data_IF_540754062106
#
_entry.id   IF_540754062106
#
_cell.length_a   1.000
_cell.length_b   1.000
_cell.length_c   1.000
_cell.angle_alpha   90.00
_cell.angle_beta   90.00
_cell.angle_gamma   90.00
#
_symmetry.space_group_name_H-M   'P 1'
#
loop_
_entity.id
_entity.type
_entity.pdbx_description
1 polymer ?
#
# COMPACT_ATOMS: atom_id res chain seq x y z
N UNK A 1 -27.26 9.73 5.35
CA UNK A 1 -26.38 10.48 4.52
C UNK A 1 -24.77 10.32 5.07
N UNK A 2 -23.95 9.79 3.81
CA UNK A 2 -22.76 9.92 4.36
C UNK A 2 -22.17 11.47 4.31
N UNK A 3 -22.96 12.36 4.08
CA UNK A 3 -22.64 13.20 4.43
C UNK A 3 -21.48 13.79 5.45
N UNK A 4 -21.37 13.47 6.11
CA UNK A 4 -20.77 13.82 7.73
C UNK A 4 -19.24 14.74 7.27
N UNK A 5 -19.60 15.65 7.45
CA UNK A 5 -18.46 16.30 7.35
C UNK A 5 -18.04 16.82 6.25
N UNK A 6 -17.72 17.95 5.42
CA UNK A 6 -16.43 18.45 4.43
C UNK A 6 -15.66 17.62 4.56
N UNK A 7 -14.99 16.18 3.91
CA UNK A 7 -13.48 15.68 4.28
C UNK A 7 -13.27 16.78 2.99
N UNK A 8 -12.26 17.43 3.34
CA UNK A 8 -11.55 18.23 2.27
C UNK A 8 -10.54 16.84 1.26
N UNK A 9 -10.91 16.59 0.37
CA UNK A 9 -10.12 15.34 -0.58
C UNK A 9 -8.96 16.10 -0.98
N UNK A 10 -9.05 17.34 -1.29
CA UNK A 10 -7.77 17.93 -1.58
C UNK A 10 -6.53 17.66 -0.51
N UNK A 11 -7.03 17.75 0.78
CA UNK A 11 -5.96 17.58 1.27
C UNK A 11 -5.56 16.32 2.20
N UNK A 12 -6.78 15.57 1.86
CA UNK A 12 -6.96 14.21 1.82
C UNK A 12 -5.51 13.56 0.85
N UNK A 13 -5.54 13.83 -0.80
CA UNK A 13 -4.67 13.74 -1.85
C UNK A 13 -3.06 14.09 -1.47
N UNK A 14 -3.02 15.21 -0.55
CA UNK A 14 -1.63 15.67 -0.45
C UNK A 14 -1.13 15.05 0.77
N UNK A 15 -1.79 14.60 1.66
CA UNK A 15 -1.50 13.15 2.66
C UNK A 15 -1.31 12.14 1.89
N UNK A 16 -1.83 12.06 0.96
CA UNK A 16 -1.80 10.27 0.05
C UNK A 16 -0.13 10.23 -0.68
N UNK A 17 0.11 11.62 -0.85
CA UNK A 17 1.03 11.78 -1.70
C UNK A 17 2.32 11.47 -0.81
N UNK A 18 2.00 12.01 0.45
CA UNK A 18 3.38 11.90 1.34
C UNK A 18 3.24 10.40 1.41
N UNK A 19 2.25 9.86 1.77
CA UNK A 19 2.41 8.54 2.16
C UNK A 19 3.16 7.47 0.92
N UNK A 20 2.62 7.73 -0.21
CA UNK A 20 3.12 7.49 -1.34
C UNK A 20 4.50 7.59 -1.77
N UNK A 21 5.53 8.52 -1.12
CA UNK A 21 6.69 8.91 -1.14
C UNK A 21 7.35 8.10 0.31
N UNK A 22 6.58 7.99 1.22
CA UNK A 22 7.45 7.03 2.16
C UNK A 22 7.28 5.73 1.97
N UNK A 23 6.00 5.02 0.99
CA UNK A 23 6.20 3.97 0.61
C UNK A 23 7.31 3.69 -0.51
N UNK A 24 7.31 4.32 -1.35
CA UNK A 24 8.68 4.70 -2.34
C UNK A 24 10.13 4.17 -1.78
N UNK A 25 10.12 5.45 -0.47
CA UNK A 25 11.52 4.96 -0.07
C UNK A 25 11.34 3.99 0.54
N UNK A 26 10.66 3.15 1.77
CA UNK A 26 10.99 1.70 2.05
C UNK A 26 10.81 0.66 0.76
N UNK A 27 10.19 0.97 -0.52
CA UNK A 27 10.92 0.71 -1.79
C UNK A 27 12.43 0.31 -2.03
N UNK A 28 12.67 1.35 -2.13
CA UNK A 28 14.13 2.12 -2.46
C UNK A 28 14.75 0.70 -1.12
N UNK A 29 14.46 1.16 0.04
CA UNK A 29 15.22 0.35 1.23
C UNK A 29 14.53 -1.00 1.70
N UNK A 30 13.88 -1.98 0.20
CA UNK A 30 13.40 -2.50 0.38
C UNK A 30 13.97 -4.41 1.44
N UNK A 31 15.56 -4.34 1.10
CA UNK A 31 16.49 -4.92 2.50
C UNK A 31 16.43 -4.28 3.62
N UNK A 32 16.26 -3.68 4.73
CA UNK A 32 16.33 -3.41 5.24
C UNK A 32 14.97 -3.30 5.79
N UNK A 33 13.59 -2.72 5.57
CA UNK A 33 12.20 -3.11 5.46
C UNK A 33 12.15 -5.03 5.88
N UNK A 34 12.48 -5.41 4.59
CA UNK A 34 12.28 -7.19 4.44
C UNK A 34 13.57 -7.56 6.16
N UNK A 35 14.57 -7.10 6.04
CA UNK A 35 15.23 -7.77 7.92
C UNK A 35 14.64 -6.99 8.91
N UNK A 36 13.56 -6.26 9.27
CA UNK A 36 12.72 -5.62 10.04
C UNK A 36 11.45 -6.44 10.07
N UNK A 37 11.26 -6.78 9.45
CA UNK A 37 9.85 -7.84 9.29
C UNK A 37 10.20 -9.14 9.74
N UNK A 38 11.25 -9.64 9.17
CA UNK A 38 11.51 -10.93 9.39
C UNK A 38 12.22 -11.13 10.65
N UNK A 39 12.49 -10.13 11.19
CA UNK A 39 13.09 -9.98 12.55
C UNK A 39 12.27 -9.89 13.60
N UNK A 40 11.12 -9.30 13.30
CA UNK A 40 9.65 -9.26 13.99
C UNK A 40 8.93 -10.48 13.85
N UNK A 41 8.91 -11.48 12.72
CA UNK A 41 8.62 -12.45 12.40
C UNK A 41 9.17 -13.48 13.23
N UNK A 42 10.41 -13.45 13.33
CA UNK A 42 11.33 -14.68 14.10
C UNK A 42 11.30 -14.59 15.12
N UNK A 43 10.88 -13.53 16.12
CA UNK A 43 10.41 -13.04 16.98
C UNK A 43 9.47 -13.66 17.60
N UNK A 44 8.13 -13.53 16.87
CA UNK A 44 7.10 -14.70 17.36
C UNK A 44 6.78 -15.67 16.90
N UNK A 45 8.00 -16.26 16.25
CA UNK A 45 7.74 -18.25 15.82
C UNK A 45 9.18 -19.00 17.08
N UNK A 46 10.15 -17.80 17.73
CA UNK A 46 10.58 -18.36 18.39
C UNK A 46 10.08 -19.41 19.82
N UNK A 47 8.94 -18.76 20.14
CA UNK A 47 8.23 -19.57 21.17
C UNK A 47 7.88 -21.12 20.77
N UNK A 48 7.61 -20.95 19.84
CA UNK A 48 6.68 -22.39 18.30
C UNK A 48 7.93 -23.28 18.28
N UNK A 49 9.40 -22.90 18.74
CA UNK A 49 10.32 -23.30 17.68
C UNK A 49 10.54 -23.41 15.95
N UNK A 50 9.49 -22.80 15.34
CA UNK A 50 9.65 -22.73 14.05
C UNK A 50 10.60 -22.36 12.94
N UNK A 51 11.48 -22.05 12.64
CA UNK A 51 12.32 -20.98 11.43
C UNK A 51 11.24 -21.04 10.29
N UNK A 52 11.73 -19.57 10.22
CA UNK A 52 11.21 -19.42 8.74
C UNK A 52 12.25 -19.34 7.56
N UNK A 53 11.07 -20.56 7.30
CA UNK A 53 11.92 -20.82 5.82
C UNK A 53 11.17 -19.96 4.63
N UNK A 54 11.74 -20.83 3.33
CA UNK A 54 10.91 -20.25 2.11
C UNK A 54 9.78 -20.93 1.62
N UNK A 55 8.52 -20.31 1.71
CA UNK A 55 7.41 -20.87 1.70
C UNK A 55 7.36 -22.79 0.81
N UNK A 56 6.72 -23.52 1.33
CA UNK A 56 7.26 -24.70 0.70
C UNK A 56 5.53 -24.82 -0.40
N UNK A 57 6.58 -25.30 -1.62
CA UNK A 57 5.83 -25.03 -3.00
C UNK A 57 4.75 -26.63 -2.49
N UNK A 58 3.33 -26.49 -2.41
CA UNK A 58 2.61 -27.51 -2.77
C UNK A 58 3.40 -28.46 -4.28
N UNK A 59 3.18 -29.50 -4.04
CA UNK A 59 3.67 -30.41 -5.22
C UNK A 59 3.36 -30.14 -6.29
N UNK A 60 2.11 -29.69 -6.49
CA UNK A 60 1.33 -29.06 -8.05
C UNK A 60 1.62 -27.89 -7.98
N UNK A 61 1.90 -26.77 -7.62
CA UNK A 61 2.56 -26.11 -8.04
C UNK A 61 3.48 -25.47 -8.99
N UNK A 62 3.60 -26.23 -10.28
CA UNK A 62 4.77 -25.48 -11.67
C UNK A 62 4.01 -25.21 -12.75
N UNK A 63 4.58 -23.96 -13.57
CA UNK A 63 5.75 -23.21 -13.30
C UNK A 63 5.58 -21.95 -12.79
N UNK A 64 5.87 -21.25 -12.10
CA UNK A 64 6.02 -20.18 -11.32
C UNK A 64 7.70 -19.73 -11.48
N UNK A 65 7.74 -18.93 -12.16
CA UNK A 65 9.23 -18.55 -12.22
C UNK A 65 10.05 -18.57 -10.61
N UNK A 66 10.49 -18.89 -9.99
CA UNK A 66 11.12 -18.84 -8.57
C UNK A 66 12.01 -17.28 -8.83
N UNK A 67 11.74 -16.25 -8.29
CA UNK A 67 12.99 -15.20 -8.19
C UNK A 67 14.08 -15.93 -7.87
N UNK A 68 15.21 -15.83 -8.15
CA UNK A 68 16.72 -16.50 -7.10
C UNK A 68 16.86 -16.07 -6.27
N UNK A 69 16.44 -16.70 -5.36
CA UNK A 69 16.73 -16.11 -3.96
C UNK A 69 18.08 -17.47 -3.66
N UNK A 70 19.22 -16.67 -2.49
CA UNK A 70 20.11 -17.42 -2.14
C UNK A 70 20.10 -17.41 -0.61
N UNK A 71 19.07 -16.96 -0.31
CA UNK A 71 18.53 -16.71 1.22
C UNK A 71 17.06 -16.81 1.24
N UNK A 72 16.12 -17.35 2.38
CA UNK A 72 15.07 -16.67 2.86
C UNK A 72 14.47 -15.34 2.86
N UNK A 73 15.70 -14.65 2.97
CA UNK A 73 15.59 -13.27 2.89
C UNK A 73 15.16 -12.61 2.06
N UNK A 74 16.16 -13.07 0.96
CA UNK A 74 16.03 -12.59 -0.78
C UNK A 74 15.22 -13.15 -1.32
N UNK A 75 13.98 -14.21 -0.99
CA UNK A 75 13.15 -14.90 -1.33
C UNK A 75 12.11 -14.37 -0.99
N UNK A 76 11.34 -13.73 0.41
CA UNK A 76 10.57 -12.87 0.98
C UNK A 76 10.52 -11.74 0.64
N UNK A 77 12.05 -10.64 0.61
CA UNK A 77 11.92 -9.72 -0.67
C UNK A 77 11.41 -9.51 -1.49
N UNK A 78 11.82 -10.81 -3.19
CA UNK A 78 11.39 -10.64 -4.22
C UNK A 78 9.93 -10.99 -4.21
N UNK A 79 9.80 -11.65 -3.69
CA UNK A 79 8.65 -12.30 -3.41
C UNK A 79 7.11 -11.89 -2.94
N UNK A 80 7.11 -10.84 -1.54
CA UNK A 80 6.34 -10.68 -1.25
C UNK A 80 6.41 -9.07 -1.33
N UNK A 81 7.67 -8.38 -0.20
CA UNK A 81 7.45 -7.29 -0.08
C UNK A 81 7.83 -6.20 -1.30
N UNK A 82 8.34 -6.59 -2.09
CA UNK A 82 8.69 -5.60 -3.54
C UNK A 82 7.47 -5.53 -3.97
N UNK A 83 6.93 -6.83 -4.27
CA UNK A 83 5.80 -6.79 -5.09
C UNK A 83 4.47 -6.11 -4.04
N UNK A 84 4.20 -5.84 -3.07
CA UNK A 84 3.42 -5.92 -2.10
C UNK A 84 3.55 -4.00 -1.94
N UNK A 85 5.04 -3.60 -2.11
CA UNK A 85 4.89 -1.94 -2.16
C UNK A 85 4.90 -1.53 -3.38
N UNK A 86 5.06 -2.39 -4.21
CA UNK A 86 4.37 -1.98 -6.05
C UNK A 86 2.82 -2.13 -6.26
N UNK A 87 2.57 -3.13 -5.75
CA UNK A 87 0.99 -2.74 -5.88
C UNK A 87 0.20 -1.93 -5.28
N UNK A 88 0.90 -1.10 -3.42
CA UNK A 88 0.24 -0.26 -3.30
C UNK A 88 0.54 1.01 -3.84
N UNK A 89 1.82 1.20 -3.97
CA UNK A 89 1.86 2.31 -4.90
C UNK A 89 1.72 2.76 -6.24
N UNK A 90 0.89 1.44 -6.74
CA UNK A 90 0.74 1.48 -8.26
C UNK A 90 -1.34 2.07 -7.97
N UNK A 91 -1.31 1.05 -6.81
CA UNK A 91 -3.38 1.25 -6.49
C UNK A 91 -3.35 3.04 -5.98
N UNK A 92 -2.40 3.43 -5.11
CA UNK A 92 -2.29 4.70 -4.95
C UNK A 92 -2.71 5.50 -5.86
N UNK A 93 -1.56 5.62 -6.73
CA UNK A 93 -1.15 6.50 -7.79
C UNK A 93 -2.44 6.41 -8.81
N UNK A 94 -2.88 5.80 -8.62
CA UNK A 94 -3.99 5.06 -10.02
C UNK A 94 -5.55 5.90 -9.49
N UNK A 95 -5.50 6.02 -8.22
CA UNK A 95 -6.93 6.48 -7.76
C UNK A 95 -6.82 7.98 -7.00
N UNK A 96 -5.14 8.15 -6.89
CA UNK A 96 -4.88 9.74 -6.22
C UNK A 96 -3.83 10.34 -7.05
N UNK A 97 -3.87 10.68 -8.35
CA UNK A 97 -2.91 10.99 -9.39
C UNK A 97 -3.33 12.46 -9.12
N UNK A 98 -2.49 13.25 -9.52
CA UNK A 98 -2.52 14.69 -9.45
C UNK A 98 -3.52 15.40 -10.83
N UNK A 99 -3.70 14.04 -11.84
CA UNK A 99 -4.33 14.53 -12.98
C UNK A 99 -6.07 14.07 -12.71
N UNK A 100 -6.46 13.61 -11.23
CA UNK A 100 -7.58 13.54 -11.05
C UNK A 100 -7.69 14.72 -10.13
N UNK A 101 -7.41 15.55 -9.28
CA UNK A 101 -7.21 16.44 -8.59
C UNK A 101 -8.46 17.56 -9.31
N UNK A 102 -8.83 17.98 -10.81
CA UNK A 102 -9.88 18.89 -11.17
C UNK A 102 -10.88 17.53 -10.97
N UNK A 103 -11.06 16.54 -10.91
CA UNK A 103 -12.54 15.85 -10.41
C UNK A 103 -12.71 15.55 -8.99
N UNK A 104 -11.62 15.80 -8.05
CA UNK A 104 -11.78 16.03 -6.31
C UNK A 104 -11.83 17.94 -6.67
N UNK A 105 -11.92 18.90 -7.00
CA UNK A 105 -12.22 19.97 -6.90
C UNK A 105 -13.70 20.12 -7.38
N UNK A 106 -13.83 19.47 -8.09
CA UNK A 106 -15.39 19.60 -9.02
C UNK A 106 -16.35 18.90 -8.21
N UNK A 107 -16.00 17.80 -7.36
CA UNK A 107 -16.64 17.11 -6.17
C UNK A 107 -16.79 18.15 -4.98
N UNK A 108 -16.03 19.00 -4.54
CA UNK A 108 -16.08 19.81 -3.46
C UNK A 108 -16.81 21.14 -4.02
N UNK A 109 -16.60 21.76 -5.69
CA UNK A 109 -17.83 22.94 -5.85
C UNK A 109 -19.31 22.31 -5.78
N UNK A 110 -19.32 20.96 -6.09
CA UNK A 110 -20.51 20.44 -5.97
C UNK A 110 -21.16 20.21 -4.44
N UNK A 111 -20.40 19.65 -3.76
CA UNK A 111 -21.25 20.35 -2.74
C UNK A 111 -21.18 21.25 -1.96
N UNK A 112 -20.47 22.24 -2.23
CA UNK A 112 -20.76 23.97 -1.69
C UNK A 112 -22.07 23.98 -1.92
N UNK A 113 -22.22 23.81 -3.63
CA UNK A 113 -23.54 24.39 -4.49
C UNK A 113 -24.67 23.57 -3.89
N UNK A 114 -24.47 22.69 -2.99
CA UNK A 114 -25.83 21.82 -2.81
C UNK A 114 -25.93 22.16 -1.40
N UNK A 115 -25.33 22.91 -0.83
CA UNK A 115 -25.43 23.03 0.83
C UNK A 115 -26.50 24.64 1.00
N UNK A 116 -26.26 25.15 -0.28
CA UNK A 116 -26.94 26.62 -0.55
C UNK A 116 -28.30 26.63 -1.30
N UNK A 117 -28.72 24.90 -2.08
CA UNK A 117 -29.98 24.82 -2.45
C UNK A 117 -31.02 24.53 -1.29
N UNK A 118 -30.46 24.07 -0.36
CA UNK A 118 -30.85 23.09 0.61
C UNK A 118 -31.65 24.05 1.52
N UNK A 119 -31.67 25.37 1.61
CA UNK A 119 -31.61 26.18 2.79
C UNK A 119 -32.48 27.31 2.19
N UNK A 120 -32.97 27.36 0.77
CA UNK A 120 -33.72 27.88 0.32
C UNK A 120 -35.22 27.71 0.44
N UNK A 121 -36.11 26.73 1.33
CA UNK A 121 -37.29 26.22 1.23
C UNK A 121 -37.78 26.68 3.03
#
# INVERSE_FOLDING_TARGET
MLQIKTLDIVKGNEHIQTIVEMIRDHRKNAENVTAKILKKAGNKVKPLNVDITVARIAGQQKPRNKPPAENPGDFWKRSLIILYLDLIIGSLQVRFSTDKSPAFALTHFYLDNMKHVSLEE
#
